data_IF_765351396955
#
_entry.id   IF_765351396955
#
_cell.length_a   1.000
_cell.length_b   1.000
_cell.length_c   1.000
_cell.angle_alpha   90.00
_cell.angle_beta   90.00
_cell.angle_gamma   90.00
#
_symmetry.space_group_name_H-M   'P 1'
#
loop_
_entity.id
_entity.type
_entity.pdbx_description
1 polymer ?
#
# COMPACT_ATOMS: atom_id res chain seq x y z
N UNK A 1 -27.95 -1.12 -13.42
CA UNK A 1 -28.44 -1.09 -12.80
C UNK A 1 -28.00 0.29 -11.82
N UNK A 2 -29.33 0.61 -11.66
CA UNK A 2 -29.37 1.75 -10.47
C UNK A 2 -28.79 1.20 -8.92
N UNK A 3 -27.92 1.91 -7.95
CA UNK A 3 -27.95 1.42 -6.52
C UNK A 3 -28.86 1.49 -5.82
N UNK A 4 -29.28 0.70 -5.12
CA UNK A 4 -29.91 0.65 -3.75
C UNK A 4 -28.87 1.68 -3.15
N UNK A 5 -29.63 2.83 -2.58
CA UNK A 5 -29.22 3.34 -1.68
C UNK A 5 -29.45 2.99 0.02
N UNK A 6 -28.40 2.57 0.92
CA UNK A 6 -29.31 2.35 2.27
C UNK A 6 -29.21 3.76 3.09
N UNK A 7 -29.46 3.55 4.35
CA UNK A 7 -28.69 5.30 5.37
C UNK A 7 -27.98 5.93 4.94
N UNK A 8 -27.88 7.08 5.86
CA UNK A 8 -26.40 7.22 6.31
C UNK A 8 -26.55 7.12 7.30
N UNK A 9 -25.04 7.08 7.39
CA UNK A 9 -24.31 5.65 8.74
C UNK A 9 -23.31 6.11 8.92
N UNK A 10 -22.77 6.77 10.44
CA UNK A 10 -21.18 7.30 10.71
C UNK A 10 -20.85 5.91 10.80
N UNK A 11 -21.38 5.18 11.76
CA UNK A 11 -21.19 3.57 11.98
C UNK A 11 -20.67 2.89 10.71
N UNK A 12 -21.08 2.99 9.51
CA UNK A 12 -20.60 1.93 8.28
C UNK A 12 -19.28 3.28 7.80
N UNK A 13 -18.97 4.23 7.91
CA UNK A 13 -18.00 4.79 8.05
C UNK A 13 -16.65 4.59 8.62
N UNK A 14 -17.04 4.19 9.88
CA UNK A 14 -16.35 3.71 11.04
C UNK A 14 -15.89 2.41 10.65
N UNK A 15 -16.92 1.20 10.59
CA UNK A 15 -16.44 0.14 10.35
C UNK A 15 -15.28 0.00 8.74
N UNK A 16 -15.82 0.95 8.26
CA UNK A 16 -14.93 0.61 7.03
C UNK A 16 -13.58 0.89 7.03
N UNK A 17 -13.53 1.81 7.69
CA UNK A 17 -11.57 2.04 8.60
C UNK A 17 -11.06 0.30 9.14
N UNK A 18 -12.43 0.73 10.22
CA UNK A 18 -11.20 -0.49 10.72
C UNK A 18 -11.23 -2.02 10.55
N UNK A 19 -12.01 -2.06 9.38
CA UNK A 19 -12.14 -3.62 8.63
C UNK A 19 -10.79 -3.50 8.19
N UNK A 20 -10.40 -2.63 7.42
CA UNK A 20 -9.07 -2.36 7.01
C UNK A 20 -7.62 -2.46 8.27
N UNK A 21 -7.71 -1.67 8.85
CA UNK A 21 -6.93 -2.27 10.08
C UNK A 21 -7.01 -3.55 10.84
N UNK A 22 -8.42 -4.07 10.67
CA UNK A 22 -8.33 -5.57 11.19
C UNK A 22 -7.64 -6.48 10.01
N UNK A 23 -7.78 -6.50 8.96
CA UNK A 23 -7.12 -6.59 7.96
C UNK A 23 -5.49 -6.79 7.85
N UNK A 24 -5.14 -5.36 7.86
CA UNK A 24 -3.73 -5.48 8.09
C UNK A 24 -2.94 -6.49 9.19
N UNK A 25 -3.63 -5.70 10.63
CA UNK A 25 -3.05 -6.81 11.71
C UNK A 25 -2.98 -7.93 11.42
N UNK A 26 -4.21 -8.68 10.97
CA UNK A 26 -4.36 -10.35 10.60
C UNK A 26 -3.11 -10.70 10.04
N UNK A 27 -3.27 -9.97 8.68
CA UNK A 27 -2.43 -10.64 7.37
C UNK A 27 -1.02 -10.61 7.71
N UNK A 28 -0.40 -9.28 8.51
CA UNK A 28 0.81 -8.83 9.00
C UNK A 28 1.25 -9.72 10.41
N UNK A 29 0.42 -10.09 11.58
CA UNK A 29 0.56 -11.06 12.28
C UNK A 29 0.67 -13.02 11.51
N UNK A 30 0.25 -12.98 10.64
CA UNK A 30 0.09 -14.44 9.74
C UNK A 30 1.88 -14.26 9.46
N UNK A 31 2.23 -13.52 8.48
CA UNK A 31 3.36 -13.62 8.13
C UNK A 31 4.35 -13.63 9.05
N UNK A 32 4.74 -12.53 10.08
CA UNK A 32 5.23 -12.73 11.00
C UNK A 32 5.63 -14.05 11.72
N UNK A 33 4.15 -14.63 12.17
CA UNK A 33 4.50 -15.85 12.84
C UNK A 33 5.20 -17.09 11.95
N UNK A 34 5.04 -16.69 10.41
CA UNK A 34 5.40 -17.51 9.94
C UNK A 34 6.88 -17.27 9.05
N UNK A 35 7.56 -16.25 10.41
CA UNK A 35 8.87 -15.70 9.82
C UNK A 35 9.24 -15.42 8.43
N UNK A 36 8.56 -14.92 7.73
CA UNK A 36 8.49 -14.56 6.06
C UNK A 36 8.77 -12.98 6.12
N UNK A 37 9.65 -12.97 5.60
CA UNK A 37 10.19 -11.45 5.53
C UNK A 37 9.08 -10.50 4.43
N UNK A 38 8.28 -9.60 4.87
CA UNK A 38 7.40 -8.66 4.36
C UNK A 38 7.68 -6.85 4.79
N UNK A 39 7.16 -6.62 4.07
CA UNK A 39 6.68 -4.98 4.36
C UNK A 39 5.35 -4.59 3.98
N UNK A 40 4.87 -3.90 5.08
CA UNK A 40 3.31 -2.88 4.58
C UNK A 40 3.66 -1.72 3.37
N UNK A 41 3.02 -2.06 2.28
CA UNK A 41 3.18 -0.94 1.38
C UNK A 41 1.85 0.07 1.01
N UNK A 42 1.70 0.79 0.06
CA UNK A 42 0.22 1.01 -0.91
C UNK A 42 0.03 1.92 0.22
N UNK A 43 -1.54 2.55 0.43
CA UNK A 43 -2.06 3.87 0.96
C UNK A 43 -2.01 3.52 2.44
N UNK A 44 -1.95 2.44 3.17
CA UNK A 44 -1.39 2.42 4.29
C UNK A 44 -0.11 2.59 4.74
N UNK A 45 0.65 2.56 3.86
CA UNK A 45 2.01 2.89 4.54
C UNK A 45 2.64 4.44 4.45
N UNK A 46 1.60 5.00 3.38
CA UNK A 46 1.23 6.40 3.34
C UNK A 46 1.24 7.12 4.44
N UNK A 47 -0.48 6.68 4.50
CA UNK A 47 -1.29 6.59 5.65
C UNK A 47 -0.09 6.93 7.02
N UNK A 48 0.78 6.07 7.72
CA UNK A 48 1.59 5.76 8.27
C UNK A 48 2.36 6.81 8.84
N UNK A 49 3.08 7.44 7.22
CA UNK A 49 4.28 8.21 6.93
C UNK A 49 3.89 9.50 7.79
N UNK A 50 2.38 10.16 7.14
CA UNK A 50 1.69 11.00 7.33
C UNK A 50 1.47 10.89 8.61
N UNK A 51 1.08 10.23 9.25
CA UNK A 51 0.52 10.42 10.40
C UNK A 51 1.27 11.05 11.98
N UNK A 52 2.65 10.46 11.36
CA UNK A 52 4.37 10.89 12.28
C UNK A 52 4.37 12.18 12.15
N UNK A 53 3.23 13.02 11.34
CA UNK A 53 3.30 14.77 10.87
C UNK A 53 2.49 15.13 11.39
N UNK A 54 1.29 14.68 10.43
CA UNK A 54 -0.01 15.44 10.79
C UNK A 54 -1.11 14.50 10.57
N UNK A 55 -1.86 14.58 12.34
CA UNK A 55 -2.77 13.28 12.47
C UNK A 55 -4.02 13.91 11.43
N UNK A 56 -4.20 14.85 11.75
CA UNK A 56 -5.60 15.44 10.35
C UNK A 56 -5.00 15.50 8.89
N UNK A 57 -3.70 15.01 8.40
CA UNK A 57 -3.60 14.86 6.96
C UNK A 57 -4.40 13.71 6.32
N UNK A 58 -4.32 12.40 7.62
CA UNK A 58 -4.36 11.07 7.27
C UNK A 58 -5.18 11.02 6.57
N UNK A 59 -4.82 10.01 4.95
CA UNK A 59 -6.26 9.59 4.30
C UNK A 59 -6.24 7.94 4.46
N UNK A 60 -7.58 7.26 4.19
CA UNK A 60 -7.55 6.47 4.50
C UNK A 60 -7.81 5.17 3.25
N UNK A 61 -7.44 4.23 3.46
CA UNK A 61 -7.68 3.29 1.41
C UNK A 61 -7.97 2.04 2.20
N UNK A 62 -8.97 1.81 1.09
CA UNK A 62 -9.69 0.50 1.30
C UNK A 62 -8.82 -0.76 0.97
N UNK A 63 -8.00 -1.30 0.51
CA UNK A 63 -6.51 -2.47 0.34
C UNK A 63 -5.83 -2.01 1.31
N UNK A 64 -5.22 -3.16 1.19
CA UNK A 64 -3.60 -4.01 1.97
C UNK A 64 -2.59 -4.39 0.85
N UNK A 65 -1.79 -3.72 0.91
CA UNK A 65 -0.90 -4.44 -0.04
C UNK A 65 0.13 -3.95 0.76
N UNK A 66 0.89 -5.50 0.56
CA UNK A 66 2.26 -6.38 1.08
C UNK A 66 3.04 -6.42 0.22
N UNK A 67 4.41 -6.18 0.13
CA UNK A 67 5.70 -6.48 -0.36
C UNK A 67 6.37 -7.26 0.25
N UNK A 68 6.32 -8.52 -0.64
CA UNK A 68 7.49 -9.67 -0.05
C UNK A 68 8.63 -10.18 -1.27
N UNK A 69 9.36 -11.39 -1.38
CA UNK A 69 10.26 -11.83 -2.41
C UNK A 69 9.13 -12.80 -2.97
N UNK A 70 9.46 -12.80 -4.64
CA UNK A 70 8.26 -14.40 -5.08
C UNK A 70 8.91 -15.42 -4.81
N UNK A 71 10.35 -15.87 -4.37
CA UNK A 71 10.34 -16.86 -3.74
C UNK A 71 9.59 -17.76 -2.69
N UNK A 72 9.19 -16.28 -1.49
CA UNK A 72 8.34 -16.56 -0.43
C UNK A 72 7.15 -16.60 -1.01
N UNK A 73 6.45 -16.82 -1.90
CA UNK A 73 5.08 -16.77 -2.05
C UNK A 73 4.23 -17.76 -1.80
N UNK A 74 4.85 -18.86 -1.58
CA UNK A 74 3.86 -20.09 -1.71
C UNK A 74 3.72 -20.70 -0.03
N UNK A 75 4.76 -19.89 0.47
CA UNK A 75 4.72 -19.71 2.15
C UNK A 75 3.92 -18.69 2.55
N UNK A 76 4.08 -17.55 2.01
CA UNK A 76 3.02 -16.42 2.37
C UNK A 76 1.66 -16.97 1.81
N UNK A 77 1.17 -17.69 1.23
CA UNK A 77 -0.13 -18.20 0.32
C UNK A 77 0.00 -18.79 1.69
N UNK A 78 0.15 -19.72 2.21
CA UNK A 78 0.17 -20.98 3.39
C UNK A 78 -0.14 -20.30 4.48
N UNK A 79 0.50 -19.47 4.99
CA UNK A 79 0.51 -18.94 6.29
C UNK A 79 -1.16 -18.05 6.23
N UNK A 80 -1.34 -17.38 4.83
CA UNK A 80 -2.01 -16.16 5.14
C UNK A 80 -3.52 -17.34 5.11
N UNK A 81 -3.84 -18.19 4.11
CA UNK A 81 -4.65 -19.39 4.06
C UNK A 81 -4.76 -19.86 5.11
N UNK A 82 -3.85 -20.00 6.14
CA UNK A 82 -3.95 -20.54 7.59
C UNK A 82 -4.76 -19.78 8.87
N UNK A 83 -4.25 -18.25 8.36
CA UNK A 83 -5.41 -17.14 8.93
C UNK A 83 -6.59 -16.78 8.71
N UNK A 84 -7.21 -18.02 7.51
CA UNK A 84 -8.58 -18.03 7.08
C UNK A 84 -8.57 -16.69 5.87
N UNK A 85 -7.83 -16.33 5.61
CA UNK A 85 -7.23 -15.52 4.12
C UNK A 85 -8.41 -16.51 2.57
N UNK A 86 -8.50 -15.85 2.07
CA UNK A 86 -9.23 -16.78 0.56
C UNK A 86 -8.12 -16.62 -0.31
N UNK A 87 -7.13 -17.15 -0.83
CA UNK A 87 -6.49 -16.91 -2.14
C UNK A 87 -6.89 -16.34 -3.55
N UNK A 88 -7.16 -15.83 -4.23
CA UNK A 88 -7.48 -15.15 -5.58
C UNK A 88 -6.78 -14.06 -6.64
N UNK A 89 -6.46 -15.28 -7.40
CA UNK A 89 -5.75 -14.47 -8.55
C UNK A 89 -6.19 -13.59 -9.55
N UNK A 90 -6.67 -12.28 -9.60
CA UNK A 90 -7.25 -11.61 -10.30
C UNK A 90 -6.32 -10.21 -11.01
N UNK A 91 -6.96 -10.30 -11.85
CA UNK A 91 -6.19 -9.11 -12.94
C UNK A 91 -4.63 -9.11 -12.81
N UNK A 92 -4.39 -10.49 -12.65
CA UNK A 92 -2.66 -10.23 -12.52
C UNK A 92 -2.19 -10.13 -11.13
N UNK A 93 -3.04 -10.30 -10.16
CA UNK A 93 -2.75 -9.47 -8.59
C UNK A 93 -3.02 -10.79 -7.58
N UNK A 94 -1.75 -11.26 -6.87
CA UNK A 94 -2.32 -11.95 -6.00
C UNK A 94 -3.08 -11.53 -4.99
N UNK A 95 -4.26 -11.43 -4.72
CA UNK A 95 -4.74 -11.55 -3.58
C UNK A 95 -5.01 -12.41 -2.33
N UNK A 96 -5.99 -11.46 -0.89
CA UNK A 96 -6.18 -12.71 -0.36
C UNK A 96 -7.42 -12.32 0.21
N UNK A 97 -8.88 -12.61 0.35
CA UNK A 97 -9.92 -12.19 1.09
C UNK A 97 -10.01 -12.52 2.28
N UNK A 98 -10.58 -11.69 3.38
CA UNK A 98 -10.45 -11.59 4.59
C UNK A 98 -12.16 -12.46 5.03
N UNK A 99 -13.20 -12.83 4.12
CA UNK A 99 -14.27 -13.37 3.98
C UNK A 99 -14.20 -13.70 2.19
N UNK A 100 -14.94 -15.08 2.15
CA UNK A 100 -15.56 -15.70 0.36
C UNK A 100 -16.18 -14.50 -0.11
N UNK A 101 -17.10 -13.72 0.71
CA UNK A 101 -18.24 -13.05 -0.14
C UNK A 101 -17.72 -11.55 0.10
N UNK A 102 -16.10 -11.03 0.66
CA UNK A 102 -15.50 -9.85 0.49
C UNK A 102 -15.07 -9.72 -1.23
N UNK A 103 -15.27 -8.38 -1.07
CA UNK A 103 -15.51 -7.62 -2.43
C UNK A 103 -13.72 -7.54 -2.60
N UNK A 104 -13.67 -7.94 -4.25
CA UNK A 104 -11.86 -7.81 -4.24
C UNK A 104 -11.06 -6.40 -3.66
N UNK A 105 -11.75 -4.87 -3.65
CA UNK A 105 -11.55 -3.58 -3.58
C UNK A 105 -11.41 -3.73 -2.18
N UNK A 106 -11.19 -4.60 -1.20
CA UNK A 106 -10.92 -5.16 -0.02
C UNK A 106 -9.73 -5.80 -0.08
N UNK A 107 -9.41 -6.42 -0.73
CA UNK A 107 -8.00 -7.41 -0.31
C UNK A 107 -7.10 -6.94 0.44
N UNK A 108 -6.51 -7.97 0.51
CA UNK A 108 -4.72 -7.85 0.75
C UNK A 108 -4.02 -8.26 -0.23
N UNK A 109 -3.48 -7.18 -1.11
CA UNK A 109 -2.69 -7.69 -2.49
C UNK A 109 -1.23 -7.48 -2.04
N UNK A 110 -0.58 -8.71 -2.35
CA UNK A 110 0.82 -9.00 -2.77
C UNK A 110 1.10 -8.27 -3.77
N UNK A 111 1.95 -7.71 -3.79
CA UNK A 111 3.59 -7.17 -4.93
C UNK A 111 4.97 -7.77 -4.68
N UNK A 112 5.53 -7.82 -5.65
CA UNK A 112 6.60 -8.35 -5.45
C UNK A 112 7.97 -7.68 -5.39
N UNK A 113 8.99 -7.73 -4.25
CA UNK A 113 9.98 -7.24 -4.45
C UNK A 113 11.24 -7.09 -5.69
N UNK A 114 11.56 -6.20 -5.95
CA UNK A 114 12.92 -6.59 -7.25
C UNK A 114 11.87 -6.60 -8.28
N UNK A 115 10.27 -7.06 -8.91
CA UNK A 115 9.84 -6.90 -9.82
C UNK A 115 8.81 -5.89 -9.96
N UNK A 116 9.03 -5.69 -11.23
CA UNK A 116 7.90 -4.59 -11.94
C UNK A 116 6.43 -5.43 -12.07
N UNK A 117 5.19 -4.46 -11.12
CA UNK A 117 3.88 -4.90 -10.45
C UNK A 117 3.58 -4.88 -12.05
N UNK A 118 3.33 -3.85 -13.25
CA UNK A 118 3.15 -4.19 -14.82
C UNK A 118 4.50 -4.17 -15.94
N UNK A 119 4.49 -4.57 -17.16
CA UNK A 119 5.29 -4.85 -17.68
C UNK A 119 6.10 -3.73 -18.49
N UNK A 120 5.35 -2.03 -18.72
CA UNK A 120 5.35 -0.90 -18.59
C UNK A 120 6.25 -0.15 -17.83
N UNK A 121 5.95 -0.90 -16.56
CA UNK A 121 6.40 0.14 -15.28
C UNK A 121 7.94 0.93 -15.72
N UNK A 122 8.62 1.97 -15.52
CA UNK A 122 9.92 2.24 -15.45
C UNK A 122 11.00 1.23 -14.64
N UNK A 123 10.48 1.05 -13.42
CA UNK A 123 11.55 0.50 -13.02
C UNK A 123 11.01 -0.59 -11.91
N UNK A 124 11.39 -1.28 -11.12
CA UNK A 124 11.37 -2.63 -10.01
C UNK A 124 10.74 -1.99 -9.19
N UNK A 125 10.04 -2.66 -8.44
CA UNK A 125 9.42 -2.33 -7.00
C UNK A 125 10.99 -2.35 -5.90
N UNK A 126 11.22 -1.70 -4.70
CA UNK A 126 12.31 -1.61 -3.76
C UNK A 126 12.40 -3.43 -3.20
N UNK A 127 13.23 -3.49 -2.40
CA UNK A 127 13.77 -4.73 -1.58
C UNK A 127 12.65 -4.59 -0.66
N UNK A 128 12.28 -5.90 0.11
CA UNK A 128 11.54 -5.71 1.56
C UNK A 128 12.38 -5.10 2.73
N UNK A 129 13.84 -5.29 2.56
CA UNK A 129 14.68 -4.70 3.67
C UNK A 129 14.68 -3.27 3.49
N UNK A 130 14.12 -2.49 2.29
CA UNK A 130 13.94 -1.19 2.69
C UNK A 130 12.90 -0.68 3.24
N UNK A 131 12.51 -1.62 4.40
CA UNK A 131 11.64 -1.36 5.49
C UNK A 131 12.07 -0.43 6.90
N UNK A 132 11.15 -0.07 7.96
CA UNK A 132 11.10 -0.01 9.03
C UNK A 132 10.44 -0.26 9.98
N UNK A 133 10.47 -0.75 11.19
CA UNK A 133 9.89 -1.18 12.19
C UNK A 133 8.95 0.01 12.56
N UNK A 134 8.05 -0.58 12.41
CA UNK A 134 6.47 -0.04 13.18
C UNK A 134 6.68 -0.95 14.85
N UNK A 135 4.95 -0.35 15.15
CA UNK A 135 4.98 -0.74 16.43
C UNK A 135 4.62 -3.15 16.23
N UNK A 136 3.89 -3.09 15.56
CA UNK A 136 3.53 -4.34 15.07
C UNK A 136 3.80 -4.88 13.93
N UNK A 137 4.18 -4.45 13.07
CA UNK A 137 4.71 -4.75 11.58
C UNK A 137 5.83 -4.09 10.61
N UNK A 138 6.66 -4.45 9.94
CA UNK A 138 7.21 -3.28 8.82
C UNK A 138 6.32 -2.74 8.19
N UNK A 139 6.97 -1.72 7.72
CA UNK A 139 6.58 -0.82 6.84
C UNK A 139 7.45 -0.43 5.89
N UNK A 140 7.21 0.20 4.78
CA UNK A 140 8.34 0.33 3.65
C UNK A 140 9.11 1.69 3.78
N UNK A 141 9.88 1.68 3.49
CA UNK A 141 10.70 3.04 4.14
C UNK A 141 10.16 4.46 3.62
N UNK A 142 10.34 5.57 3.84
CA UNK A 142 9.83 6.56 3.00
C UNK A 142 10.46 6.91 1.39
N UNK A 143 12.04 6.67 1.13
CA UNK A 143 12.09 5.99 0.20
C UNK A 143 11.63 5.74 -0.64
N UNK A 144 11.82 4.36 -0.19
CA UNK A 144 10.75 2.92 -0.94
C UNK A 144 9.19 3.55 -1.38
N UNK A 145 8.63 3.71 -0.45
CA UNK A 145 6.82 4.05 -0.62
C UNK A 145 7.14 5.09 -1.72
N UNK A 146 7.98 6.46 -1.84
CA UNK A 146 7.87 7.33 -2.37
C UNK A 146 8.10 6.61 -4.33
N UNK A 147 9.60 6.11 -3.98
CA UNK A 147 9.54 5.30 -5.52
C UNK A 147 8.21 4.57 -5.76
N UNK A 148 7.62 3.78 -4.95
CA UNK A 148 6.48 2.74 -5.72
C UNK A 148 5.48 3.94 -6.09
N UNK A 149 5.37 4.48 -5.25
CA UNK A 149 4.10 5.21 -5.72
C UNK A 149 4.91 6.61 -7.02
N UNK A 150 5.61 6.74 -7.38
CA UNK A 150 6.79 7.67 -8.35
C UNK A 150 6.11 6.71 -9.40
N UNK A 151 6.68 4.83 -9.46
CA UNK A 151 6.43 4.18 -10.12
C UNK A 151 5.19 3.88 -10.98
N UNK A 152 4.33 3.80 -9.87
CA UNK A 152 2.88 3.09 -10.46
C UNK A 152 2.05 4.54 -11.06
N UNK A 153 2.23 5.65 -10.02
CA UNK A 153 2.20 7.10 -10.55
C UNK A 153 0.30 6.88 -11.31
N UNK A 154 -0.48 6.44 -10.82
CA UNK A 154 -1.80 6.58 -10.69
C UNK A 154 -2.56 7.54 -10.39
N UNK A 155 -3.99 7.93 -10.43
CA UNK A 155 -4.63 9.49 -9.27
C UNK A 155 -4.56 8.72 -8.33
N UNK A 156 -4.72 7.57 -7.30
CA UNK A 156 -4.61 7.38 -5.98
C UNK A 156 -3.16 7.33 -5.49
N UNK A 157 -1.97 7.15 -6.37
CA UNK A 157 -0.58 7.60 -5.95
C UNK A 157 -0.21 8.57 -6.38
N UNK A 158 -0.55 9.67 -7.26
CA UNK A 158 -0.07 11.04 -7.40
C UNK A 158 -0.96 12.05 -5.91
N UNK A 159 -2.16 11.55 -5.12
CA UNK A 159 -3.14 11.93 -4.40
C UNK A 159 -1.99 11.35 -3.03
N UNK A 160 -1.46 10.53 -3.25
CA UNK A 160 -0.48 9.92 -1.94
C UNK A 160 0.89 10.99 -2.24
N UNK A 161 1.37 10.86 -3.12
CA UNK A 161 2.60 11.33 -2.53
C UNK A 161 2.46 13.49 -2.40
N UNK A 162 0.72 13.43 -3.26
CA UNK A 162 0.59 15.23 -2.49
C UNK A 162 0.55 14.65 -0.93
N UNK A 163 0.03 14.00 -0.91
CA UNK A 163 0.05 13.98 1.08
C UNK A 163 1.06 14.27 1.74
N UNK A 164 2.26 13.28 1.12
CA UNK A 164 3.82 13.59 1.52
C UNK A 164 4.24 14.80 1.68
N UNK A 165 4.00 15.26 0.59
CA UNK A 165 4.69 17.01 -0.11
C UNK A 165 3.71 18.15 1.04
N UNK A 166 2.91 17.86 1.35
CA UNK A 166 2.03 19.02 2.17
C UNK A 166 2.05 18.41 3.45
N UNK A 167 2.83 17.40 3.62
CA UNK A 167 2.74 17.54 5.41
C UNK A 167 4.88 17.62 5.56
N UNK A 168 5.34 17.75 4.19
CA UNK A 168 6.68 18.49 3.87
C UNK A 168 7.55 17.26 4.37
N UNK A 169 7.23 15.52 4.17
CA UNK A 169 7.87 14.96 4.33
C UNK A 169 8.84 14.59 2.73
N UNK A 170 8.21 15.22 1.85
CA UNK A 170 8.95 14.97 0.00
C UNK A 170 8.97 16.45 -0.41
N UNK A 171 9.59 16.48 -1.13
CA UNK A 171 9.85 18.59 -1.18
C UNK A 171 11.14 18.26 -2.81
N UNK A 172 11.18 19.50 -3.39
CA UNK A 172 12.31 19.83 -4.16
C UNK A 172 13.20 19.13 -4.23
N UNK A 173 14.13 18.45 -3.19
CA UNK A 173 15.31 18.53 -2.49
C UNK A 173 15.81 16.80 -3.04
N UNK A 174 14.36 16.21 -3.16
CA UNK A 174 13.95 14.79 -3.15
C UNK A 174 14.21 14.33 -5.35
N UNK A 175 14.19 15.69 -5.96
CA UNK A 175 14.20 15.50 -7.56
C UNK A 175 15.71 15.14 -7.45
N UNK A 176 16.64 15.52 -7.31
CA UNK A 176 18.34 15.12 -7.33
C UNK A 176 18.64 13.67 -6.70
N UNK A 177 17.91 12.78 -6.04
CA UNK A 177 17.75 11.36 -5.35
C UNK A 177 17.30 10.66 -6.17
N UNK A 178 16.37 10.65 -6.64
CA UNK A 178 15.15 10.01 -7.76
C UNK A 178 16.03 9.11 -8.87
N UNK A 179 16.00 7.75 -9.06
CA UNK A 179 16.11 7.45 -10.51
C UNK A 179 15.47 8.38 -11.03
N UNK A 180 16.29 8.65 -12.51
CA UNK A 180 15.91 9.54 -13.85
C UNK A 180 14.40 9.22 -14.49
N UNK A 181 13.60 8.37 -14.38
CA UNK A 181 12.11 8.16 -15.10
C UNK A 181 11.00 8.98 -14.01
N UNK A 182 11.73 9.16 -12.63
CA UNK A 182 10.96 9.41 -11.54
C UNK A 182 10.70 10.63 -11.26
N UNK A 183 12.04 11.30 -11.50
CA UNK A 183 12.25 12.59 -10.63
C UNK A 183 11.17 13.74 -11.91
N UNK A 184 10.99 13.73 -13.18
CA UNK A 184 10.06 14.26 -13.88
C UNK A 184 8.93 14.02 -13.10
N UNK A 185 8.18 12.93 -12.70
CA UNK A 185 6.74 12.57 -12.13
C UNK A 185 6.76 13.81 -11.08
N UNK A 186 8.09 13.55 -9.81
CA UNK A 186 7.59 14.12 -9.01
C UNK A 186 7.64 15.74 -9.06
N UNK A 187 8.66 16.38 -9.81
CA UNK A 187 8.30 17.87 -10.39
C UNK A 187 7.38 18.24 -10.66
N UNK A 188 6.46 17.36 -12.10
CA UNK A 188 5.42 17.14 -12.03
C UNK A 188 3.90 17.64 -10.98
N UNK A 189 4.10 17.18 -9.87
CA UNK A 189 3.32 17.63 -8.47
C UNK A 189 3.49 18.53 -7.82
N UNK A 190 4.94 19.15 -7.53
CA UNK A 190 5.41 20.18 -6.94
C UNK A 190 4.97 21.29 -7.86
N UNK A 191 5.21 21.17 -9.24
CA UNK A 191 4.67 22.44 -10.39
C UNK A 191 2.90 22.70 -10.10
N UNK A 192 2.32 21.55 -9.99
CA UNK A 192 0.99 21.20 -9.77
C UNK A 192 0.34 21.21 -8.40
N UNK A 193 0.73 22.19 -7.78
CA UNK A 193 -0.11 21.91 -6.15
C UNK A 193 -1.58 22.01 -6.40
N UNK A 194 -2.14 21.15 -5.68
CA UNK A 194 -3.38 21.39 -5.34
C UNK A 194 -4.68 20.73 -6.58
N UNK A 195 -4.21 20.44 -7.76
CA UNK A 195 -4.50 19.69 -8.68
C UNK A 195 -4.65 18.43 -8.34
#
# INVERSE_FOLDING_TARGET
>A
MTPVLGPFSLERVVNAVERVRQRLLKATAALEAAGIPYAVAGGNAVALWVSRVDEAAVRTTQDVDILLRRPAFEAARTALEAAGFVYRHIAGIDSFLDDPQAKVRSAVHLIFAGERVWPDESIANPDVTESEQASEYRVLSLPAIVQIKLTAFRDKDKTHLRDLIDVGLVDATWLSRLPDPLAPRLKQLLDTPGR
#
